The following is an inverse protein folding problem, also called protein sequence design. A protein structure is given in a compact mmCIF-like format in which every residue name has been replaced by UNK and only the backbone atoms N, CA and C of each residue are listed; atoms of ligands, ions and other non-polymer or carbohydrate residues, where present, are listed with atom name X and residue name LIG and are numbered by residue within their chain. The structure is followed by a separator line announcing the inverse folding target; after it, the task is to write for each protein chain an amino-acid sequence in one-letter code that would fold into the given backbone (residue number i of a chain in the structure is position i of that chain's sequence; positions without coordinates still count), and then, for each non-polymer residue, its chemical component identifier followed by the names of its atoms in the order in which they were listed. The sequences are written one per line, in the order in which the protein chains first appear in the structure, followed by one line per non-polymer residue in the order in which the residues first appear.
data_IF_698192827273
#
_entry.id   IF_698192827273
#
_cell.length_a   1.000
_cell.length_b   1.000
_cell.length_c   1.000
_cell.angle_alpha   90.00
_cell.angle_beta   90.00
_cell.angle_gamma   90.00
#
_symmetry.space_group_name_H-M   'P 1'
#
loop_
_entity.id
_entity.type
_entity.pdbx_description
1 polymer ?
#
# COMPACT_ATOMS: atom_id res chain seq x y z
N UNK A 1 21.39 6.12 13.33
CA UNK A 1 20.47 5.15 12.63
C UNK A 1 19.11 5.79 13.03
N UNK A 2 18.44 6.64 12.28
CA UNK A 2 16.68 7.31 12.17
C UNK A 2 16.17 7.53 10.94
N UNK A 3 15.85 6.28 10.42
CA UNK A 3 14.77 5.62 9.62
C UNK A 3 13.61 7.21 9.90
N UNK A 4 13.01 7.66 9.00
CA UNK A 4 12.23 8.64 8.96
C UNK A 4 11.19 7.93 8.81
N UNK A 5 9.52 8.04 9.56
CA UNK A 5 8.32 7.75 9.15
C UNK A 5 7.79 8.24 7.68
N UNK A 6 7.68 7.81 7.05
CA UNK A 6 7.02 9.03 6.11
C UNK A 6 4.83 8.54 5.78
N UNK A 7 4.76 10.02 5.48
CA UNK A 7 2.82 9.95 5.37
C UNK A 7 2.93 10.13 4.37
N UNK A 8 1.90 9.47 3.22
CA UNK A 8 1.87 9.77 2.04
C UNK A 8 0.30 10.26 2.39
N UNK A 9 -0.73 10.65 1.68
CA UNK A 9 -1.81 11.27 1.53
C UNK A 9 -2.33 11.22 -0.03
N UNK A 10 -3.22 10.67 -0.20
CA UNK A 10 -3.92 10.79 -1.59
C UNK A 10 -5.61 10.95 -1.33
N UNK A 11 -6.27 11.56 -2.45
CA UNK A 11 -7.52 11.27 -2.78
C UNK A 11 -7.98 10.47 -3.87
N UNK A 12 -9.24 9.82 -3.91
CA UNK A 12 -9.54 9.04 -4.59
C UNK A 12 -10.59 9.59 -5.65
N UNK A 13 -9.98 9.75 -7.36
CA UNK A 13 -10.67 10.34 -8.08
C UNK A 13 -12.25 9.38 -8.46
N UNK A 14 -13.29 10.21 -8.97
CA UNK A 14 -14.19 9.56 -9.63
C UNK A 14 -13.97 8.36 -10.14
N UNK A 15 -13.54 8.31 -10.90
CA UNK A 15 -13.00 7.29 -12.05
C UNK A 15 -12.60 6.10 -11.03
N UNK A 16 -11.86 6.25 -10.18
CA UNK A 16 -11.27 5.56 -9.42
C UNK A 16 -12.17 4.47 -8.03
N UNK A 17 -13.22 5.16 -8.54
CA UNK A 17 -14.37 4.52 -7.18
C UNK A 17 -14.51 3.22 -7.20
N UNK A 18 -14.77 2.52 -6.60
CA UNK A 18 -15.19 1.00 -6.92
C UNK A 18 -13.84 -0.21 -6.98
N UNK A 19 -12.78 0.48 -6.78
CA UNK A 19 -11.39 -0.17 -6.82
C UNK A 19 -11.12 -0.58 -5.19
N UNK A 20 -10.68 -2.28 -4.95
CA UNK A 20 -9.70 -2.57 -3.81
C UNK A 20 -8.78 -1.47 -3.73
N UNK A 21 -8.94 -1.14 -2.34
CA UNK A 21 -7.62 -0.28 -1.66
C UNK A 21 -6.34 -0.50 -1.80
N UNK A 22 -5.92 -2.07 -1.61
CA UNK A 22 -4.49 -2.65 -1.69
C UNK A 22 -4.06 -2.08 -3.32
N UNK A 23 -5.25 -3.14 -4.57
CA UNK A 23 -4.66 -2.55 -5.43
C UNK A 23 -4.66 -1.01 -5.99
N UNK A 24 -5.51 0.07 -5.48
CA UNK A 24 -5.29 1.39 -5.46
C UNK A 24 -4.33 1.74 -5.07
N UNK A 25 -3.81 1.55 -4.21
CA UNK A 25 -2.79 1.78 -3.49
C UNK A 25 -1.02 1.80 -4.12
N UNK A 26 -1.63 0.45 -4.67
CA UNK A 26 0.13 -0.70 -4.83
C UNK A 26 0.06 0.66 -6.51
N UNK A 27 -1.01 1.07 -6.98
CA UNK A 27 -0.62 2.16 -8.58
C UNK A 27 -0.12 3.05 -8.11
N UNK A 28 -0.64 3.88 -7.06
CA UNK A 28 -0.10 5.54 -6.55
C UNK A 28 1.63 5.44 -5.95
N UNK A 29 1.38 4.18 -5.07
CA UNK A 29 2.92 3.78 -4.40
C UNK A 29 3.71 2.94 -5.28
N UNK A 30 4.03 3.03 -6.52
CA UNK A 30 4.44 2.43 -6.98
C UNK A 30 6.24 2.08 -6.53
N UNK A 31 6.94 2.76 -5.83
CA UNK A 31 7.78 2.14 -4.72
C UNK A 31 7.87 1.05 -4.13
N UNK A 32 5.95 0.49 -3.57
CA UNK A 32 6.15 -0.20 -2.76
C UNK A 32 5.51 -1.76 -3.87
N UNK A 33 5.61 -2.49 -3.52
CA UNK A 33 4.97 -4.09 -3.86
C UNK A 33 3.67 -4.12 -3.20
N UNK A 34 2.75 -4.85 -4.18
CA UNK A 34 1.43 -4.90 -3.88
C UNK A 34 1.71 -5.74 -1.99
N UNK A 35 2.27 -7.04 -2.01
CA UNK A 35 2.55 -7.37 -0.99
C UNK A 35 3.02 -6.23 0.43
N UNK A 36 3.90 -5.58 0.24
CA UNK A 36 3.85 -4.05 1.40
C UNK A 36 2.58 -3.58 1.61
N UNK A 37 2.28 -3.51 0.59
CA UNK A 37 0.92 -2.09 1.23
C UNK A 37 0.07 -3.00 1.74
N UNK A 38 -0.11 -4.04 0.83
CA UNK A 38 -1.11 -4.92 2.18
C UNK A 38 -0.54 -5.04 3.29
N UNK A 39 0.19 -5.20 3.77
CA UNK A 39 1.26 -5.47 5.05
C UNK A 39 0.81 -3.80 5.85
N UNK A 40 0.90 -2.87 5.28
CA UNK A 40 0.61 -1.37 5.89
C UNK A 40 -0.83 -1.42 6.38
N UNK A 41 -1.74 -1.94 4.99
CA UNK A 41 -3.55 -2.24 5.52
C UNK A 41 -3.55 -3.15 6.71
N UNK A 42 -3.03 -4.12 6.42
CA UNK A 42 -3.17 -5.07 7.97
C UNK A 42 -2.54 -5.19 9.26
N UNK A 43 -1.82 -3.75 9.28
CA UNK A 43 -1.44 -3.30 10.71
C UNK A 43 -1.54 -1.76 10.69
N UNK A 44 -2.90 -1.41 10.66
CA UNK A 44 -3.58 -0.36 10.52
C UNK A 44 -3.10 0.98 10.47
N UNK A 45 -1.79 0.68 9.32
CA UNK A 45 -1.46 1.66 9.49
C UNK A 45 -1.88 2.59 8.20
N UNK A 46 -2.82 2.09 7.34
CA UNK A 46 -3.42 2.68 6.67
C UNK A 46 -4.72 3.49 6.62
N UNK A 47 -5.17 4.46 6.88
CA UNK A 47 -6.69 5.13 7.06
C UNK A 47 -7.50 5.38 6.03
N UNK A 48 -8.98 5.48 6.09
CA UNK A 48 -9.97 6.08 4.93
C UNK A 48 -10.74 6.88 5.78
N UNK A 49 -10.93 7.87 5.24
CA UNK A 49 -11.41 9.21 5.82
C UNK A 49 -10.74 9.18 7.65
N UNK A 50 -9.85 9.09 8.01
CA UNK A 50 -9.26 9.64 9.26
C UNK A 50 -9.36 8.41 10.20
N UNK A 51 -10.25 7.05 9.78
CA UNK A 51 -10.46 6.05 10.33
C UNK A 51 -9.39 4.58 10.02
N UNK A 52 -8.55 3.90 10.87
CA UNK A 52 -7.74 3.17 10.79
C UNK A 52 -8.93 2.02 9.40
N UNK A 53 -8.36 1.26 8.27
CA UNK A 53 -8.64 0.59 7.25
C UNK A 53 -7.86 -0.95 7.58
N UNK A 54 -7.99 -2.31 7.54
CA UNK A 54 -7.13 -3.20 7.92
C UNK A 54 -7.57 -4.22 6.75
N UNK A 55 -8.89 -4.18 6.29
CA UNK A 55 -9.66 -4.90 5.10
C UNK A 55 -8.61 -4.70 4.00
N UNK A 56 -7.57 -5.59 3.05
CA UNK A 56 -7.26 -5.01 2.07
C UNK A 56 -8.28 -4.55 1.02
N UNK A 57 -9.25 -5.83 1.01
CA UNK A 57 -9.95 -5.28 -0.32
C UNK A 57 -11.34 -4.78 -0.15
N UNK A 58 -11.42 -3.20 0.68
CA UNK A 58 -12.38 -2.65 0.84
C UNK A 58 -12.14 -1.65 0.02
N UNK A 59 -13.25 -1.72 -0.87
CA UNK A 59 -13.65 -0.52 -1.98
C UNK A 59 -13.38 1.08 -1.85
N UNK A 60 -12.75 1.43 -2.30
CA UNK A 60 -12.39 3.20 -2.60
C UNK A 60 -13.57 3.53 -3.12
N UNK A 61 -14.18 4.71 -2.37
CA UNK A 61 -15.20 5.53 -2.63
C UNK A 61 -14.99 6.80 -3.69
N UNK A 62 -15.59 7.78 -4.44
CA UNK A 62 -14.50 9.21 -4.90
C UNK A 62 -14.93 10.05 -3.57
N UNK A 63 -13.60 10.47 -3.63
CA UNK A 63 -13.53 11.53 -2.65
C UNK A 63 -12.64 10.86 -1.24
N UNK A 64 -12.58 9.91 -1.07
CA UNK A 64 -12.48 9.07 0.17
C UNK A 64 -10.69 9.56 0.25
N UNK A 65 -10.57 9.78 1.35
CA UNK A 65 -9.08 10.53 1.56
C UNK A 65 -8.44 9.42 2.34
N UNK A 66 -7.59 9.12 1.77
CA UNK A 66 -6.57 7.58 2.18
C UNK A 66 -5.25 8.48 2.23
N UNK A 67 -4.46 7.98 3.79
CA UNK A 67 -3.89 8.04 4.20
C UNK A 67 -2.86 6.53 4.90
N UNK A 68 -1.78 6.76 4.13
CA UNK A 68 -0.35 5.79 4.77
C UNK A 68 0.37 6.12 5.15
N UNK A 69 1.21 5.72 6.54
CA UNK A 69 1.73 5.36 7.34
C UNK A 69 3.22 4.75 6.98
N UNK A 70 3.83 4.88 6.46
CA UNK A 70 5.31 3.87 6.04
C UNK A 70 6.38 4.13 6.68
N UNK A 71 6.62 3.47 7.48
CA UNK A 71 7.94 2.81 8.68
C UNK A 71 8.84 3.15 8.41
N UNK A 72 10.11 3.15 8.57
CA UNK A 72 11.03 3.48 7.73
C UNK A 72 11.42 1.48 7.77
N UNK A 73 12.32 1.57 6.32
CA UNK A 73 12.93 0.00 6.40
C UNK A 73 13.76 -0.22 7.17
N UNK A 74 13.17 -1.42 8.24
CA UNK A 74 13.80 -2.11 8.98
C UNK A 74 15.58 -2.15 8.42
N UNK A 75 16.24 -2.49 9.53
CA UNK A 75 17.83 -2.64 8.95
C UNK A 75 17.68 -4.25 8.62
N UNK A 76 18.02 -3.94 7.16
CA UNK A 76 18.32 -5.49 6.32
C UNK A 76 19.30 -6.10 6.78
N UNK A 77 18.76 -7.40 8.05
CA UNK A 77 19.48 -8.43 7.83
C UNK A 77 19.42 -9.32 6.49
N UNK A 78 20.54 -8.87 6.07
CA UNK A 78 20.53 -10.09 4.66
C UNK A 78 20.64 -11.76 4.85
N UNK A 79 19.41 -11.96 5.41
CA UNK A 79 19.07 -13.39 4.50
C UNK A 79 18.70 -13.41 3.00
N UNK A 80 19.73 -13.93 2.45
CA UNK A 80 19.64 -14.47 0.79
C UNK A 80 18.48 -15.62 0.92
N UNK A 81 17.18 -14.49 0.48
CA UNK A 81 15.91 -15.39 0.45
C UNK A 81 15.74 -15.53 -0.99
N UNK A 82 15.87 -16.80 -1.76
CA UNK A 82 15.64 -16.71 -3.51
C UNK A 82 14.46 -16.19 -3.72
N UNK A 83 14.25 -15.02 -3.69
CA UNK A 83 12.83 -14.53 -4.22
C UNK A 83 12.44 -14.66 -5.39
N UNK A 84 12.55 -15.90 -6.49
CA UNK A 84 12.23 -15.86 -7.60
C UNK A 84 11.39 -14.34 -7.64
N UNK A 85 11.60 -13.59 -8.67
CA UNK A 85 10.79 -12.12 -8.61
C UNK A 85 10.07 -12.87 -10.30
N UNK A 86 8.96 -13.67 -10.30
CA UNK A 86 8.10 -14.29 -11.11
C UNK A 86 7.23 -12.70 -11.74
N UNK A 87 7.55 -12.11 -11.76
CA UNK A 87 6.89 -10.85 -12.37
C UNK A 87 6.27 -11.84 -13.71
N UNK A 88 5.17 -12.23 -13.70
CA UNK A 88 4.82 -12.94 -14.65
C UNK A 88 3.52 -11.58 -14.59
N UNK A 89 4.15 -10.61 -15.72
CA UNK A 89 3.38 -10.09 -16.91
C UNK A 89 3.20 -10.58 -17.78
N UNK A 90 2.47 -11.70 -17.97
CA UNK A 90 1.63 -12.23 -19.11
C UNK A 90 -0.26 -11.99 -18.92
N UNK A 91 0.27 -10.90 -20.60
CA UNK A 91 -1.08 -10.62 -20.96
C UNK A 91 -1.44 -11.06 -22.40
N UNK A 92 -2.00 -11.89 -22.42
CA UNK A 92 -2.68 -12.64 -23.84
C UNK A 92 -2.97 -11.40 -24.98
#
# INVERSE_FOLDING_TARGET
MSGKTSRIVLAVAASEAGQRLDLWLAQRMTDFSRSAVQRLVRQSLVKVNDRPETRCSALVRAGDKIEAIVPPPAPAIPQAQPISLDIVFEDG
#
